data_IF_408850090742
#
_entry.id   IF_408850090742
#
_cell.length_a   1.000
_cell.length_b   1.000
_cell.length_c   1.000
_cell.angle_alpha   90.00
_cell.angle_beta   90.00
_cell.angle_gamma   90.00
#
_symmetry.space_group_name_H-M   'P 1'
#
loop_
_entity.id
_entity.type
_entity.pdbx_description
1 polymer ?
#
# COMPACT_ATOMS: atom_id res chain seq x y z
N UNK A 1 24.06 -19.28 11.50
CA UNK A 1 24.30 -19.09 9.85
C UNK A 1 22.63 -19.05 9.65
N UNK A 2 22.76 -18.75 8.39
CA UNK A 2 21.54 -18.03 8.17
C UNK A 2 21.04 -19.69 6.65
N UNK A 3 20.27 -20.43 7.28
CA UNK A 3 19.97 -21.21 6.30
C UNK A 3 19.34 -20.91 4.54
N UNK A 4 20.05 -21.89 4.06
CA UNK A 4 19.99 -21.98 2.48
C UNK A 4 18.86 -21.63 2.02
N UNK A 5 17.78 -21.73 2.77
CA UNK A 5 16.10 -21.71 2.27
C UNK A 5 16.01 -20.47 2.74
N UNK A 6 16.61 -19.90 3.51
CA UNK A 6 16.01 -18.16 3.54
C UNK A 6 16.01 -17.58 2.25
N UNK A 7 17.20 -17.66 1.67
CA UNK A 7 17.61 -16.38 0.56
C UNK A 7 16.36 -16.96 -0.49
N UNK A 8 15.57 -18.28 -0.84
CA UNK A 8 14.46 -18.18 -1.31
C UNK A 8 13.43 -16.84 -1.59
N UNK A 9 13.41 -16.25 0.11
CA UNK A 9 12.40 -15.71 0.19
C UNK A 9 12.75 -13.86 -0.31
N UNK A 10 13.60 -13.42 -0.36
CA UNK A 10 14.52 -12.21 -0.89
C UNK A 10 14.53 -12.38 -2.37
N UNK A 11 14.70 -13.73 -2.93
CA UNK A 11 14.86 -13.88 -4.18
C UNK A 11 13.40 -14.02 -5.14
N UNK A 12 12.49 -14.38 -4.21
CA UNK A 12 10.62 -14.20 -4.21
C UNK A 12 10.24 -12.89 -4.65
N UNK A 13 11.05 -12.16 -3.57
CA UNK A 13 10.80 -10.83 -3.13
C UNK A 13 10.98 -10.08 -4.45
N UNK A 14 12.42 -9.92 -4.91
CA UNK A 14 12.34 -9.37 -5.71
C UNK A 14 11.84 -10.19 -6.91
N UNK A 15 11.76 -11.07 -7.72
CA UNK A 15 11.01 -11.59 -8.67
C UNK A 15 9.40 -10.77 -9.05
N UNK A 16 8.68 -10.81 -7.28
CA UNK A 16 7.95 -10.07 -7.30
C UNK A 16 7.84 -8.75 -8.52
N UNK A 17 8.45 -8.05 -7.52
CA UNK A 17 8.35 -6.43 -7.68
C UNK A 17 9.28 -6.26 -9.45
N UNK A 18 9.99 -7.12 -9.99
CA UNK A 18 10.58 -7.34 -11.15
C UNK A 18 9.48 -6.91 -11.93
N UNK A 19 8.11 -8.56 -12.11
CA UNK A 19 7.18 -8.97 -11.93
C UNK A 19 6.23 -7.73 -12.46
N UNK A 20 6.13 -7.05 -11.42
CA UNK A 20 5.13 -5.13 -10.93
C UNK A 20 5.48 -4.90 -12.45
N UNK A 21 7.20 -4.36 -12.25
CA UNK A 21 7.51 -3.49 -12.92
C UNK A 21 7.15 -3.82 -14.11
N UNK A 22 7.40 -5.06 -14.89
CA UNK A 22 7.09 -5.54 -16.20
C UNK A 22 5.80 -5.73 -16.58
N UNK A 23 4.64 -5.70 -15.64
CA UNK A 23 3.73 -5.29 -15.47
C UNK A 23 3.21 -4.15 -16.30
N UNK A 24 2.92 -3.27 -14.88
CA UNK A 24 3.22 -2.00 -15.09
C UNK A 24 3.81 -1.34 -16.20
N UNK A 25 4.74 -1.50 -17.19
CA UNK A 25 5.51 -1.18 -18.22
C UNK A 25 4.84 -1.56 -19.68
N UNK A 26 4.16 -2.66 -19.14
CA UNK A 26 3.56 -3.74 -20.27
C UNK A 26 2.18 -2.77 -20.32
N UNK A 27 1.68 -1.93 -19.28
CA UNK A 27 0.00 -1.40 -18.91
C UNK A 27 0.47 0.06 -19.29
N UNK A 28 1.94 0.73 -19.00
CA UNK A 28 1.75 2.23 -20.21
C UNK A 28 2.10 2.06 -21.05
N UNK A 29 2.58 1.28 -21.61
CA UNK A 29 2.58 1.33 -23.38
C UNK A 29 1.27 1.33 -23.63
N UNK A 30 0.20 0.74 -23.20
CA UNK A 30 -1.24 0.69 -24.12
C UNK A 30 -1.29 2.52 -24.04
N UNK A 31 -2.21 3.08 -25.51
CA UNK A 31 -2.53 3.91 -25.55
C UNK A 31 -3.40 4.32 -24.44
N UNK A 32 -3.31 5.70 -24.11
CA UNK A 32 -4.41 6.55 -23.45
C UNK A 32 -6.03 6.77 -23.91
N UNK A 33 -5.62 6.87 -25.24
CA UNK A 33 -7.21 6.93 -26.21
C UNK A 33 -7.62 7.78 -26.10
N UNK A 34 -8.61 9.19 -26.61
CA UNK A 34 -8.86 10.06 -26.96
C UNK A 34 -8.10 11.50 -26.01
N UNK A 35 -8.19 12.62 -26.54
CA UNK A 35 -7.31 13.45 -25.83
C UNK A 35 -8.29 13.99 -24.67
N UNK A 36 -9.60 13.96 -24.89
CA UNK A 36 -11.00 14.20 -23.96
C UNK A 36 -10.95 12.82 -22.50
N UNK A 37 -9.91 11.86 -23.00
CA UNK A 37 -9.79 10.92 -21.81
C UNK A 37 -8.76 11.22 -21.34
N UNK A 38 -7.94 11.18 -22.02
CA UNK A 38 -6.51 12.24 -21.19
C UNK A 38 -6.65 13.07 -20.38
N UNK A 39 -7.10 14.21 -20.73
CA UNK A 39 -7.93 15.70 -19.94
C UNK A 39 -8.51 14.72 -18.40
N UNK A 40 -9.25 14.24 -18.91
CA UNK A 40 -9.89 13.65 -17.72
C UNK A 40 -9.63 12.66 -16.50
N UNK A 41 -8.62 11.93 -17.03
CA UNK A 41 -7.29 11.03 -16.06
C UNK A 41 -6.36 12.01 -15.87
N UNK A 42 -6.22 12.70 -16.67
CA UNK A 42 -5.19 14.08 -16.00
C UNK A 42 -5.87 14.60 -14.34
N UNK A 43 -7.18 14.92 -14.93
CA UNK A 43 -7.68 15.86 -13.59
C UNK A 43 -7.70 14.52 -12.12
N UNK A 44 -8.00 13.18 -12.43
CA UNK A 44 -8.27 12.48 -11.03
C UNK A 44 -6.71 12.26 -11.04
N UNK A 45 -5.59 11.86 -11.48
CA UNK A 45 -4.71 11.65 -11.52
C UNK A 45 -3.69 13.04 -10.48
N UNK A 46 -4.14 14.25 -10.89
CA UNK A 46 -3.56 15.15 -9.94
C UNK A 46 -4.79 15.45 -8.55
N UNK A 47 -6.07 15.31 -8.68
CA UNK A 47 -7.11 14.97 -7.20
C UNK A 47 -6.27 13.98 -6.43
N UNK A 48 -5.84 12.55 -7.36
CA UNK A 48 -5.32 11.96 -6.14
C UNK A 48 -4.15 12.17 -5.62
N UNK A 49 -3.29 12.60 -6.11
CA UNK A 49 -2.02 12.70 -6.03
C UNK A 49 -1.86 14.07 -4.91
N UNK A 50 -2.88 15.02 -5.19
CA UNK A 50 -2.95 16.35 -3.87
C UNK A 50 -3.73 15.73 -2.48
N UNK A 51 -4.49 14.93 -2.92
CA UNK A 51 -5.07 14.35 -1.60
C UNK A 51 -4.31 13.45 -0.90
N UNK A 52 -3.64 12.36 -1.50
CA UNK A 52 -2.39 12.17 -0.67
C UNK A 52 -1.41 12.50 -0.86
N UNK A 53 -0.77 13.37 -0.92
CA UNK A 53 0.24 14.45 -0.46
C UNK A 53 -0.20 15.49 0.92
N UNK A 54 -1.39 15.86 0.74
CA UNK A 54 -2.41 16.55 2.31
C UNK A 54 -2.29 15.11 3.33
N UNK A 55 -2.88 13.81 2.87
CA UNK A 55 -2.73 13.07 3.79
C UNK A 55 -1.42 12.55 4.81
N UNK A 56 -0.50 12.21 3.67
CA UNK A 56 0.47 11.66 3.99
C UNK A 56 1.60 12.80 4.90
N UNK A 57 1.39 14.33 4.63
CA UNK A 57 1.68 14.89 5.52
C UNK A 57 0.83 15.42 6.89
N UNK A 58 0.04 14.74 7.25
CA UNK A 58 -0.79 14.95 8.52
C UNK A 58 -0.12 13.32 9.20
N UNK A 59 -0.18 12.29 7.96
CA UNK A 59 0.60 10.80 8.79
C UNK A 59 1.62 11.51 9.42
N UNK A 60 3.04 12.02 8.83
CA UNK A 60 3.84 12.20 8.94
C UNK A 60 4.26 12.95 10.16
N UNK A 61 3.51 13.58 10.44
CA UNK A 61 3.35 14.10 11.84
C UNK A 61 3.30 13.32 13.30
N UNK A 62 2.42 12.85 12.76
CA UNK A 62 2.11 10.96 13.95
C UNK A 62 2.76 10.53 13.80
N UNK A 63 3.60 10.13 12.93
CA UNK A 63 4.87 8.89 13.03
C UNK A 63 5.90 9.54 13.65
N UNK A 64 6.16 10.94 13.28
CA UNK A 64 7.27 11.33 13.80
C UNK A 64 6.70 11.75 15.50
N UNK A 65 5.58 12.44 15.88
CA UNK A 65 5.29 11.67 17.12
C UNK A 65 5.46 10.20 18.14
N UNK A 66 5.05 9.35 17.19
CA UNK A 66 4.97 8.13 17.73
C UNK A 66 6.45 7.49 17.93
N UNK A 67 7.04 7.61 17.18
CA UNK A 67 8.70 7.56 17.09
C UNK A 67 9.34 8.05 18.16
N UNK A 68 9.03 9.25 18.22
CA UNK A 68 9.30 9.76 19.50
C UNK A 68 9.26 9.55 20.89
N UNK A 69 8.19 9.26 21.24
CA UNK A 69 7.70 8.28 22.20
C UNK A 69 8.24 6.49 22.29
N UNK A 70 8.49 5.69 21.15
CA UNK A 70 9.10 5.04 21.44
C UNK A 70 10.24 5.13 21.44
N UNK A 71 11.26 6.03 20.69
CA UNK A 71 12.57 6.11 21.66
C UNK A 71 12.76 6.71 22.80
N UNK A 72 11.71 7.67 23.43
CA UNK A 72 11.55 7.64 24.53
C UNK A 72 11.23 6.59 26.03
N UNK A 73 10.51 5.63 25.35
CA UNK A 73 10.31 4.38 26.03
C UNK A 73 11.29 3.35 26.07
N UNK A 74 12.42 3.51 24.64
CA UNK A 74 13.23 2.55 24.46
C UNK A 74 14.39 3.14 25.40
N UNK A 75 14.65 4.50 25.23
CA UNK A 75 15.56 4.88 26.38
C UNK A 75 15.52 4.44 27.87
N UNK A 76 14.27 4.61 28.42
CA UNK A 76 13.63 4.43 30.17
C UNK A 76 13.63 2.66 29.95
N UNK A 77 14.40 1.82 28.82
CA UNK A 77 14.19 0.53 28.92
C UNK A 77 12.96 -0.49 29.10
N UNK A 78 12.03 0.47 28.55
CA UNK A 78 10.44 -0.25 28.52
C UNK A 78 9.95 -0.80 27.49
N UNK A 79 11.04 -0.46 25.97
CA UNK A 79 10.85 -1.09 24.69
C UNK A 79 12.40 -1.15 24.83
N UNK A 80 12.02 -2.13 23.27
CA UNK A 80 13.78 -2.42 22.43
C UNK A 80 13.99 -1.10 21.49
N UNK A 81 14.93 -1.09 21.91
CA UNK A 81 16.15 0.40 20.78
C UNK A 81 15.53 0.12 19.29
N UNK A 82 15.47 -1.01 18.86
CA UNK A 82 14.79 -1.10 17.45
C UNK A 82 13.99 -0.68 16.93
N UNK A 83 12.95 -0.73 18.20
CA UNK A 83 11.33 -0.20 17.93
C UNK A 83 11.14 1.26 17.02
N UNK A 84 11.51 2.35 17.45
CA UNK A 84 11.09 3.36 16.86
C UNK A 84 11.96 3.41 15.18
N UNK A 85 13.02 2.73 14.99
CA UNK A 85 13.09 2.57 13.39
C UNK A 85 12.33 1.62 12.65
N UNK A 86 11.94 0.34 13.41
CA UNK A 86 10.89 -0.79 12.82
C UNK A 86 9.63 0.06 12.47
N UNK A 87 8.89 0.91 13.39
CA UNK A 87 7.61 1.47 13.60
C UNK A 87 7.37 2.33 12.28
N UNK A 88 8.71 3.22 11.80
CA UNK A 88 9.05 3.95 10.68
C UNK A 88 8.97 3.29 9.64
N UNK A 89 9.22 1.76 9.30
CA UNK A 89 10.28 1.22 8.19
C UNK A 89 8.56 0.77 7.99
N UNK A 90 8.17 -0.01 8.69
CA UNK A 90 7.08 -0.60 8.50
C UNK A 90 5.74 0.33 7.55
N UNK A 91 5.69 1.64 8.32
CA UNK A 91 4.50 2.78 7.71
C UNK A 91 5.26 2.88 6.38
N UNK A 92 7.06 3.27 6.11
CA UNK A 92 6.95 4.21 5.07
C UNK A 92 7.08 2.80 4.10
N UNK A 93 7.10 1.60 4.04
CA UNK A 93 6.60 0.49 2.80
C UNK A 93 5.05 0.02 2.67
N UNK A 94 4.31 0.21 4.18
CA UNK A 94 2.99 0.04 4.00
C UNK A 94 2.42 0.97 3.09
N UNK A 95 2.97 2.60 3.26
CA UNK A 95 2.96 3.86 2.25
C UNK A 95 3.37 3.51 1.04
N UNK A 96 4.21 3.43 0.77
CA UNK A 96 4.74 2.84 -0.54
C UNK A 96 3.77 2.01 -1.33
N UNK A 97 3.51 1.03 -0.70
CA UNK A 97 2.55 0.17 -1.61
C UNK A 97 1.39 0.72 -2.26
N UNK A 98 0.78 1.55 -1.20
CA UNK A 98 -0.57 2.11 -1.30
C UNK A 98 -0.20 3.31 -2.21
N UNK A 99 0.87 3.84 -2.59
CA UNK A 99 1.21 4.79 -3.50
C UNK A 99 1.70 4.55 -4.94
N UNK A 100 2.15 3.72 -4.96
CA UNK A 100 2.48 2.51 -6.18
C UNK A 100 1.36 2.13 -6.49
N UNK A 101 0.45 1.70 -5.90
CA UNK A 101 -0.90 0.89 -6.10
C UNK A 101 -1.74 2.10 -7.02
N UNK A 102 -2.01 2.76 -6.45
CA UNK A 102 -2.76 3.92 -6.67
C UNK A 102 -2.26 4.92 -8.17
N UNK A 103 -0.86 5.02 -7.92
CA UNK A 103 -0.09 5.63 -9.07
C UNK A 103 -0.42 4.41 -10.11
N UNK A 104 -0.29 3.05 -9.97
CA UNK A 104 -0.60 2.01 -11.18
C UNK A 104 -2.23 2.09 -11.68
N UNK A 105 -3.16 2.33 -10.77
CA UNK A 105 -4.53 2.46 -11.17
C UNK A 105 -4.95 3.95 -11.62
N UNK A 106 -4.37 4.74 -11.23
CA UNK A 106 -4.74 6.07 -12.08
C UNK A 106 -4.39 6.47 -13.77
N UNK A 107 -2.91 5.59 -13.97
CA UNK A 107 -2.53 5.46 -15.19
C UNK A 107 -3.67 4.35 -15.94
N UNK A 108 -3.80 3.51 -15.42
CA UNK A 108 -4.50 1.95 -15.83
C UNK A 108 -6.03 2.65 -16.34
N UNK A 109 -6.70 3.62 -15.59
CA UNK A 109 -8.07 4.05 -16.05
C UNK A 109 -8.27 4.22 -17.41
N UNK A 110 -8.12 5.53 -17.80
CA UNK A 110 -8.45 5.06 -19.35
C UNK A 110 -7.68 4.60 -19.79
N UNK A 111 -6.66 4.01 -20.14
CA UNK A 111 -6.36 3.08 -20.60
C UNK A 111 -7.43 1.72 -21.11
N UNK A 112 -7.72 1.26 -20.01
CA UNK A 112 -8.90 -0.10 -19.91
C UNK A 112 -10.04 0.67 -20.42
N UNK A 113 -10.66 2.10 -19.98
CA UNK A 113 -11.93 2.55 -20.93
C UNK A 113 -11.32 2.61 -23.08
N UNK A 114 -9.72 2.80 -22.87
CA UNK A 114 -9.47 3.13 -24.50
C UNK A 114 -9.87 1.96 -24.79
N UNK A 115 -9.32 0.65 -23.98
CA UNK A 115 -9.06 -1.06 -24.71
C UNK A 115 -10.96 -1.33 -24.82
N UNK A 116 -11.73 -0.97 -24.12
CA UNK A 116 -12.72 -1.73 -23.55
C UNK A 116 -13.54 -0.88 -25.15
N UNK A 117 -13.33 0.06 -25.97
CA UNK A 117 -13.90 0.50 -26.88
C UNK A 117 -13.34 -0.92 -27.85
N UNK A 118 -12.69 -1.07 -27.97
CA UNK A 118 -12.31 -2.42 -29.22
C UNK A 118 -12.74 -3.70 -28.70
N UNK A 119 -12.46 -4.47 -27.39
CA UNK A 119 -13.04 -5.61 -26.83
C UNK A 119 -12.97 -5.42 -25.40
N UNK A 120 -13.67 -6.21 -24.86
CA UNK A 120 -14.21 -6.49 -23.00
C UNK A 120 -12.60 -7.22 -23.03
N UNK A 121 -12.29 -7.78 -23.50
CA UNK A 121 -11.35 -8.83 -23.52
C UNK A 121 -10.04 -7.99 -23.26
N UNK A 122 -9.50 -6.97 -24.30
CA UNK A 122 -8.76 -6.28 -24.42
C UNK A 122 -8.64 -5.15 -22.68
N UNK A 123 -9.62 -4.75 -22.54
CA UNK A 123 -9.72 -3.84 -21.53
C UNK A 123 -9.72 -5.01 -20.05
N UNK A 124 -10.36 -5.90 -19.96
CA UNK A 124 -9.72 -6.51 -18.86
C UNK A 124 -8.41 -7.20 -18.92
N UNK A 125 -7.42 -6.95 -19.85
CA UNK A 125 -6.62 -7.33 -19.39
C UNK A 125 -5.90 -6.28 -18.85
N UNK A 126 -5.92 -5.16 -19.55
CA UNK A 126 -5.29 -3.54 -19.15
C UNK A 126 -5.69 -3.90 -17.59
N UNK A 127 -7.28 -3.68 -17.42
CA UNK A 127 -7.25 -3.76 -15.76
C UNK A 127 -6.69 -5.40 -14.82
N UNK A 128 -6.78 -6.24 -15.42
CA UNK A 128 -6.19 -7.24 -14.47
C UNK A 128 -4.48 -6.91 -14.19
N UNK A 129 -4.05 -6.75 -15.62
CA UNK A 129 -2.29 -6.82 -15.50
C UNK A 129 -1.90 -5.45 -14.75
N UNK A 130 -3.06 -4.49 -14.80
CA UNK A 130 -3.09 -3.48 -13.63
C UNK A 130 -3.26 -3.60 -12.06
N UNK A 131 -3.95 -4.31 -11.95
CA UNK A 131 -4.63 -5.03 -10.52
C UNK A 131 -3.33 -5.95 -10.00
N UNK A 132 -2.65 -6.52 -10.95
CA UNK A 132 -1.50 -7.82 -10.75
C UNK A 132 -0.27 -6.72 -9.99
N UNK A 133 -0.53 -5.55 -10.58
CA UNK A 133 0.98 -4.52 -10.05
C UNK A 133 0.75 -4.07 -8.62
N UNK A 134 -0.34 -4.11 -8.38
CA UNK A 134 -0.20 -3.62 -6.97
C UNK A 134 0.17 -5.01 -6.01
N UNK A 135 -0.97 -6.15 -6.46
CA UNK A 135 -0.77 -6.89 -5.57
C UNK A 135 1.01 -7.76 -4.87
N UNK A 136 1.51 -7.53 -6.95
CA UNK A 136 3.27 -8.27 -6.45
C UNK A 136 3.73 -6.89 -6.16
N UNK A 137 3.82 -5.89 -5.94
CA UNK A 137 4.38 -4.36 -4.88
C UNK A 137 4.19 -5.06 -3.85
N UNK A 138 2.54 -5.54 -2.99
CA UNK A 138 2.30 -5.49 -1.59
C UNK A 138 3.21 -7.05 -1.30
N UNK A 139 3.01 -7.52 -1.99
CA UNK A 139 3.79 -9.17 -1.23
C UNK A 139 5.39 -8.83 -1.60
N UNK A 140 5.80 -8.12 -2.95
CA UNK A 140 7.45 -8.39 -3.13
C UNK A 140 7.95 -7.00 -1.89
N UNK A 141 7.16 -6.47 -1.55
CA UNK A 141 7.59 -5.40 -0.55
C UNK A 141 7.57 -5.65 0.47
N UNK A 142 6.56 -6.56 1.11
CA UNK A 142 6.78 -7.26 2.54
C UNK A 142 7.28 -8.33 2.56
N UNK A 143 7.44 -9.32 1.65
CA UNK A 143 8.93 -10.37 2.07
C UNK A 143 10.20 -9.51 1.98
N UNK A 144 10.41 -8.33 0.88
CA UNK A 144 11.93 -7.61 0.88
C UNK A 144 12.00 -7.14 2.56
N UNK A 145 10.96 -6.50 3.29
CA UNK A 145 11.15 -5.73 4.23
C UNK A 145 11.28 -6.46 5.47
N UNK A 146 10.30 -7.62 5.31
CA UNK A 146 10.66 -8.67 6.26
C UNK A 146 12.35 -9.46 6.52
N UNK A 147 12.46 -10.27 5.13
CA UNK A 147 13.85 -10.46 5.36
C UNK A 147 14.93 -9.54 5.25
N UNK A 148 14.91 -8.44 4.67
CA UNK A 148 16.16 -7.52 5.27
C UNK A 148 15.84 -7.00 6.43
N UNK A 149 15.14 -7.23 7.29
CA UNK A 149 15.08 -6.70 8.63
C UNK A 149 15.33 -8.03 9.48
N UNK A 150 14.96 -8.98 9.08
CA UNK A 150 15.62 -10.37 9.73
C UNK A 150 17.23 -10.29 9.42
N UNK A 151 17.70 -10.13 8.63
CA UNK A 151 19.03 -10.09 8.01
C UNK A 151 19.89 -8.78 9.16
N UNK A 152 18.98 -7.64 9.31
CA UNK A 152 19.61 -7.04 10.05
C UNK A 152 20.19 -7.18 11.36
N UNK A 153 18.88 -7.59 11.94
CA UNK A 153 18.39 -7.70 13.75
C UNK A 153 19.38 -9.36 13.62
N UNK A 154 19.65 -10.22 12.60
CA UNK A 154 20.37 -11.24 12.83
C UNK A 154 21.61 -10.64 12.86
N UNK A 155 22.53 -9.47 11.90
CA UNK A 155 23.49 -9.02 12.52
C UNK A 155 24.20 -8.03 13.83
N UNK A 156 22.85 -7.50 13.79
CA UNK A 156 23.31 -6.55 14.90
C UNK A 156 22.64 -7.13 16.09
N UNK A 157 21.77 -8.21 16.59
CA UNK A 157 21.14 -8.56 17.91
C UNK A 157 22.45 -9.25 18.49
N UNK A 158 23.14 -9.37 19.60
CA UNK A 158 23.89 -10.39 19.93
C UNK A 158 22.92 -10.78 21.13
N UNK A 159 22.83 -11.97 21.55
CA UNK A 159 22.10 -12.46 22.53
C UNK A 159 23.15 -13.99 22.80
N UNK A 160 22.62 -14.78 24.20
CA UNK A 160 23.54 -15.46 24.61
C UNK A 160 23.39 -16.69 24.70
N UNK A 161 22.16 -17.08 23.51
CA UNK A 161 21.79 -18.58 22.64
C UNK A 161 20.72 -18.56 21.43
N UNK A 162 20.78 -18.69 20.09
CA UNK A 162 20.14 -18.69 19.32
C UNK A 162 18.35 -19.07 19.48
N UNK A 163 17.98 -19.30 20.48
CA UNK A 163 16.71 -19.14 20.48
C UNK A 163 15.96 -17.97 21.32
N UNK A 164 16.70 -17.25 22.15
CA UNK A 164 16.70 -16.24 22.48
C UNK A 164 16.79 -14.76 21.41
N UNK A 165 17.81 -15.00 20.82
CA UNK A 165 17.68 -14.48 19.80
C UNK A 165 17.09 -14.28 18.60
N UNK A 166 16.06 -15.87 18.31
CA UNK A 166 15.39 -15.46 17.61
C UNK A 166 13.85 -14.92 18.22
N UNK A 167 14.06 -14.90 19.22
CA UNK A 167 12.48 -15.02 20.24
C UNK A 167 12.69 -12.81 20.16
N UNK A 168 14.36 -12.55 20.25
CA UNK A 168 13.93 -10.83 19.96
C UNK A 168 13.51 -10.39 18.45
N UNK A 169 14.61 -10.96 17.99
CA UNK A 169 14.29 -10.36 16.53
C UNK A 169 12.94 -10.69 15.89
N UNK A 170 11.92 -11.79 16.01
CA UNK A 170 10.73 -11.93 15.63
C UNK A 170 9.19 -11.35 16.80
N UNK A 171 9.62 -11.14 17.99
CA UNK A 171 9.47 -9.74 18.54
C UNK A 171 9.48 -8.17 18.40
N UNK A 172 10.85 -8.06 18.17
CA UNK A 172 11.19 -6.94 17.66
C UNK A 172 10.29 -6.59 16.20
N UNK A 173 10.30 -7.89 15.48
CA UNK A 173 9.28 -7.67 14.43
C UNK A 173 8.10 -7.37 13.83
N UNK A 174 7.24 -7.88 14.83
CA UNK A 174 5.74 -7.51 14.93
C UNK A 174 5.61 -6.14 15.24
N UNK A 175 6.69 -5.53 16.27
CA UNK A 175 6.50 -3.82 16.24
C UNK A 175 6.40 -2.80 14.76
N UNK A 176 7.04 -3.66 13.86
CA UNK A 176 6.97 -3.36 12.45
C UNK A 176 5.53 -2.97 12.12
N UNK A 177 4.91 -4.01 12.25
CA UNK A 177 3.11 -4.58 12.01
C UNK A 177 2.51 -3.35 12.29
N UNK A 178 2.54 -2.73 13.81
CA UNK A 178 2.03 -1.29 14.35
C UNK A 178 2.32 -0.35 13.58
N UNK A 179 3.27 -0.21 13.09
CA UNK A 179 3.41 1.21 12.40
C UNK A 179 3.00 0.94 10.76
N UNK A 180 3.08 -0.53 10.17
CA UNK A 180 1.71 -0.68 8.75
C UNK A 180 0.58 -0.51 9.13
N UNK A 181 0.06 -0.90 10.40
CA UNK A 181 -1.42 -0.98 10.66
C UNK A 181 -1.39 1.17 11.24
N UNK A 182 -1.02 1.44 11.35
CA UNK A 182 -1.49 2.77 11.42
C UNK A 182 -0.93 3.87 10.80
N UNK A 183 -0.28 3.46 9.56
CA UNK A 183 -0.32 4.11 7.81
C UNK A 183 -1.68 3.01 7.20
N UNK A 184 -1.96 2.28 7.72
CA UNK A 184 -2.92 1.26 6.81
C UNK A 184 -4.78 2.59 7.49
N UNK A 185 -4.84 2.37 8.80
CA UNK A 185 -5.39 3.03 9.36
C UNK A 185 -5.84 4.61 8.45
N UNK A 186 -4.76 5.43 8.76
CA UNK A 186 -5.31 6.78 8.05
C UNK A 186 -5.29 6.69 6.93
N UNK A 187 -4.50 5.86 5.69
CA UNK A 187 -4.75 5.29 4.30
C UNK A 187 -6.40 5.02 4.17
N UNK A 188 -7.00 3.96 4.97
CA UNK A 188 -8.15 3.56 4.65
C UNK A 188 -9.40 4.46 5.27
N UNK A 189 -9.12 5.16 6.44
CA UNK A 189 -10.17 5.91 7.10
C UNK A 189 -10.05 6.89 6.50
N UNK A 190 -9.00 7.97 5.87
CA UNK A 190 -9.20 8.88 5.28
C UNK A 190 -9.48 8.63 3.79
N UNK A 191 -9.18 8.08 3.02
CA UNK A 191 -9.85 7.76 1.67
C UNK A 191 -11.20 7.53 1.83
N UNK A 192 -11.30 6.32 2.61
CA UNK A 192 -12.76 5.61 2.59
C UNK A 192 -14.19 6.91 3.18
N UNK A 193 -13.62 7.83 3.63
CA UNK A 193 -14.68 8.83 3.84
C UNK A 193 -14.51 9.84 2.99
N UNK A 194 -13.57 10.32 1.89
CA UNK A 194 -13.88 11.12 0.89
C UNK A 194 -14.27 10.11 -0.03
N UNK A 195 -14.07 9.17 -0.52
CA UNK A 195 -14.27 8.33 -1.61
C UNK A 195 -16.03 8.59 -1.37
N UNK A 196 -16.47 7.56 -0.18
CA UNK A 196 -18.22 7.61 0.43
C UNK A 196 -18.75 8.68 0.32
N UNK A 197 -17.97 9.91 0.81
CA UNK A 197 -19.29 11.18 0.53
C UNK A 197 -19.00 11.77 -0.50
N UNK A 198 -18.03 11.28 -1.68
CA UNK A 198 -18.28 11.81 -3.02
C UNK A 198 -19.19 10.86 -3.61
N UNK A 199 -18.98 9.36 -3.29
CA UNK A 199 -19.90 8.40 -3.97
C UNK A 199 -21.56 8.57 -3.86
N UNK A 200 -21.77 8.57 -2.23
CA UNK A 200 -22.93 9.07 -2.27
C UNK A 200 -23.56 10.37 -2.50
N UNK A 201 -22.84 10.94 -2.95
CA UNK A 201 -23.25 12.83 -3.00
C UNK A 201 -23.35 13.06 -4.49
N UNK A 202 -22.54 12.39 -5.45
CA UNK A 202 -22.79 12.11 -6.58
C UNK A 202 -24.17 11.06 -7.15
N UNK A 203 -24.44 10.03 -6.44
CA UNK A 203 -24.99 9.17 -6.87
C UNK A 203 -26.54 9.61 -6.27
N UNK A 204 -26.77 10.39 -4.95
CA UNK A 204 -27.87 10.53 -4.47
C UNK A 204 -28.84 11.92 -5.54
N UNK A 205 -28.00 12.97 -5.53
CA UNK A 205 -28.28 14.28 -6.34
C UNK A 205 -28.31 13.35 -8.20
N UNK A 206 -27.44 13.08 -8.50
CA UNK A 206 -27.33 12.84 -9.85
C UNK A 206 -28.46 11.80 -10.49
N UNK A 207 -28.49 10.43 -9.93
CA UNK A 207 -29.29 9.08 -10.21
C UNK A 207 -30.82 10.15 -9.87
N UNK A 208 -31.41 9.96 -8.59
CA UNK A 208 -32.31 10.17 -7.30
C UNK A 208 -33.19 11.40 -8.05
N UNK A 209 -32.69 12.27 -7.61
CA UNK A 209 -33.01 14.20 -7.89
C UNK A 209 -33.19 14.82 -9.11
N UNK A 210 -32.10 14.63 -9.84
CA UNK A 210 -31.56 14.84 -11.06
C UNK A 210 -32.10 14.25 -12.34
N UNK A 211 -32.23 12.83 -12.49
CA UNK A 211 -32.50 11.39 -13.17
C UNK A 211 -31.34 11.75 -14.21
N UNK A 212 -30.02 12.50 -13.84
CA UNK A 212 -29.28 12.53 -14.79
C UNK A 212 -28.28 10.57 -14.36
N UNK A 213 -27.49 10.34 -15.91
CA UNK A 213 -26.66 8.62 -15.48
C UNK A 213 -26.15 9.09 -14.48
N UNK A 214 -25.28 7.68 -13.92
CA UNK A 214 -24.31 8.02 -13.82
C UNK A 214 -23.27 8.56 -14.04
N UNK A 215 -21.91 8.59 -13.54
CA UNK A 215 -21.13 9.52 -14.22
C UNK A 215 -20.73 10.69 -14.82
N UNK A 216 -22.46 11.18 -15.10
CA UNK A 216 -22.68 12.09 -16.11
C UNK A 216 -21.62 13.10 -15.70
N UNK A 217 -20.65 14.15 -17.28
CA UNK A 217 -19.81 14.95 -16.83
C UNK A 217 -20.42 16.53 -16.30
N UNK A 218 -21.95 16.70 -16.55
CA UNK A 218 -22.91 17.55 -15.45
C UNK A 218 -22.59 17.90 -13.95
N UNK A 219 -22.66 16.40 -13.79
CA UNK A 219 -22.41 16.66 -12.39
C UNK A 219 -20.82 16.82 -11.97
N UNK A 220 -20.88 17.57 -10.72
CA UNK A 220 -19.29 18.20 -10.07
C UNK A 220 -19.54 17.23 -9.76
N UNK A 221 -19.72 16.28 -8.81
CA UNK A 221 -19.13 15.32 -7.72
C UNK A 221 -18.15 14.24 -8.80
N UNK A 222 -18.27 13.86 -9.58
CA UNK A 222 -17.84 12.77 -10.39
C UNK A 222 -16.40 12.70 -10.13
N UNK A 223 -15.57 13.60 -10.15
CA UNK A 223 -14.46 13.56 -10.36
C UNK A 223 -13.65 13.27 -9.11
N UNK A 224 -14.21 13.97 -8.07
CA UNK A 224 -14.16 13.51 -6.55
C UNK A 224 -14.41 12.14 -6.13
N UNK A 225 -15.49 11.45 -7.07
CA UNK A 225 -16.09 10.25 -7.05
C UNK A 225 -15.06 9.33 -7.53
N UNK A 226 -14.27 9.45 -8.85
CA UNK A 226 -13.24 8.94 -9.03
C UNK A 226 -12.15 8.98 -8.80
N UNK A 227 -11.83 10.40 -8.44
CA UNK A 227 -10.40 10.65 -7.53
C UNK A 227 -10.24 9.19 -6.09
N UNK A 228 -11.74 9.92 -5.34
CA UNK A 228 -11.89 8.30 -4.17
C UNK A 228 -11.73 7.12 -3.89
N UNK A 229 -12.16 6.32 -5.45
CA UNK A 229 -11.85 5.02 -5.56
C UNK A 229 -10.39 5.32 -5.80
N UNK A 230 -9.56 5.85 -6.41
CA UNK A 230 -7.76 5.40 -6.64
C UNK A 230 -7.30 6.36 -4.96
N UNK A 231 -8.09 6.74 -4.34
CA UNK A 231 -7.52 7.12 -2.78
C UNK A 231 -7.79 6.62 -2.17
N UNK A 232 -9.13 5.91 -1.70
CA UNK A 232 -9.82 5.06 -0.77
C UNK A 232 -9.36 3.36 -1.27
N UNK A 233 -10.04 3.20 -2.34
CA UNK A 233 -10.03 1.86 -2.97
C UNK A 233 -9.03 1.05 -3.06
N UNK A 234 -7.87 2.01 -3.97
CA UNK A 234 -6.96 1.56 -3.88
C UNK A 234 -5.87 1.67 -3.28
N UNK A 235 -5.33 2.86 -2.87
CA UNK A 235 -4.11 3.69 -2.12
C UNK A 235 -4.17 2.60 -0.49
N UNK A 236 -5.39 3.17 0.06
CA UNK A 236 -6.14 1.95 1.05
C UNK A 236 -6.36 1.25 1.36
N UNK A 237 -6.61 0.23 0.53
CA UNK A 237 -7.04 -1.15 0.22
C UNK A 237 -5.10 -2.11 -0.01
N UNK A 238 -4.16 -1.27 -0.52
CA UNK A 238 -2.87 -1.78 -0.98
C UNK A 238 -2.13 -1.43 0.74
N UNK A 239 -2.43 -0.24 1.31
CA UNK A 239 -1.90 -0.17 2.81
C UNK A 239 -2.13 -1.48 3.26
N UNK A 240 -3.22 -1.86 3.40
CA UNK A 240 -4.32 -2.51 4.41
C UNK A 240 -3.73 -4.20 4.15
N UNK A 241 -3.85 -4.36 2.53
CA UNK A 241 -3.09 -5.85 2.50
C UNK A 241 -1.77 -5.84 2.41
N UNK A 242 -1.00 -5.05 2.61
CA UNK A 242 0.28 -5.12 3.22
C UNK A 242 0.32 -5.71 4.41
N UNK A 243 -0.07 -4.22 5.47
CA UNK A 243 -0.11 -4.81 7.10
C UNK A 243 -0.95 -6.25 7.38
N UNK A 244 -2.05 -6.83 6.59
CA UNK A 244 -2.35 -7.88 7.01
C UNK A 244 -1.77 -8.95 6.55
N UNK A 245 -0.91 -9.01 5.23
CA UNK A 245 -0.51 -10.39 5.08
C UNK A 245 1.32 -9.96 5.94
N UNK A 246 1.40 -9.49 6.33
CA UNK A 246 2.62 -9.44 6.83
C UNK A 246 2.39 -9.18 8.37
N UNK A 247 1.71 -8.88 8.91
CA UNK A 247 1.23 -9.02 10.44
C UNK A 247 0.95 -10.66 10.86
N UNK A 248 0.39 -11.17 9.73
CA UNK A 248 -0.08 -12.62 9.56
C UNK A 248 1.20 -13.88 9.64
N UNK A 249 2.47 -13.22 9.14
CA UNK A 249 3.67 -13.91 8.95
C UNK A 249 4.17 -13.61 9.74
N UNK A 250 4.33 -12.59 10.89
CA UNK A 250 5.28 -12.05 11.97
C UNK A 250 4.37 -12.65 12.85
N UNK A 251 3.26 -13.02 13.17
CA UNK A 251 2.82 -13.60 14.33
C UNK A 251 3.03 -14.79 14.47
N UNK A 252 2.98 -15.52 13.30
CA UNK A 252 3.18 -17.01 13.24
C UNK A 252 4.69 -17.28 13.37
N UNK A 253 5.97 -16.64 12.85
CA UNK A 253 6.99 -16.72 13.36
C UNK A 253 7.34 -16.45 14.69
N UNK A 254 6.71 -15.13 15.59
CA UNK A 254 6.50 -14.77 16.92
C UNK A 254 6.23 -16.39 17.75
N UNK A 255 5.30 -16.68 17.32
CA UNK A 255 4.84 -18.19 17.78
C UNK A 255 5.60 -19.17 17.98
N UNK A 256 6.15 -19.71 16.48
CA UNK A 256 6.78 -20.47 16.34
C UNK A 256 8.13 -19.85 17.35
N UNK A 257 9.42 -19.00 17.12
CA UNK A 257 10.00 -18.69 18.18
C UNK A 257 9.96 -18.67 19.96
N UNK A 258 8.63 -18.54 19.75
CA UNK A 258 7.72 -18.96 21.17
C UNK A 258 7.77 -20.74 22.11
N UNK A 259 7.24 -21.43 21.03
CA UNK A 259 7.30 -22.73 20.92
C UNK A 259 8.41 -23.83 20.99
N UNK A 260 9.15 -23.26 20.97
CA UNK A 260 10.29 -23.90 21.37
C UNK A 260 11.51 -23.04 22.67
#
# INVERSE_FOLDING_TARGET
MVDTIFWLIPLAAVTALLFALYFYRQMKKKDEGTDLMKKIAGFVREGAMSYLKQQYKVVIIVFIVLALIFALMAYFRLQNNWVPFAFLTGGFFSGLAGFLGMKTATYASARTAHAARTSLNQGLQVAFRSGAVMGLVVVGLALLDISAWYLILNYFVDAASPEQKNMIITTTMLTFGMGASTQALFARVGGGIYTKAADVGADLVGKVEAGIPEDDPRNPATIADNVGDNVGDVAGMGADLYESYRGSILASAALGAASY
#
